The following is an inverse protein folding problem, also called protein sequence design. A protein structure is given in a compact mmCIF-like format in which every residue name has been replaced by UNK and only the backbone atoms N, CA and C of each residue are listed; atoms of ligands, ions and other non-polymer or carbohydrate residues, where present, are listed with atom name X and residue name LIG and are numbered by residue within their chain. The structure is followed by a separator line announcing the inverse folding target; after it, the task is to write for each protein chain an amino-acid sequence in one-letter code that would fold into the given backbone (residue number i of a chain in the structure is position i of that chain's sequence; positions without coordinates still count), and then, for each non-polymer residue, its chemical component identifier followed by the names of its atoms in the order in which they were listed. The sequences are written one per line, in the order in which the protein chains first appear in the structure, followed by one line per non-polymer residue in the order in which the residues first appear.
data_IF_542216381581
#
_entry.id   IF_542216381581
#
_cell.length_a   1.000
_cell.length_b   1.000
_cell.length_c   1.000
_cell.angle_alpha   90.00
_cell.angle_beta   90.00
_cell.angle_gamma   90.00
#
_symmetry.space_group_name_H-M   'P 1'
#
loop_
_entity.id
_entity.type
_entity.pdbx_description
1 polymer ?
#
# COMPACT_ATOMS: atom_id res chain seq x y z
N UNK A 1 -8.62 22.64 12.86
CA UNK A 1 -7.80 23.10 11.66
C UNK A 1 -8.51 23.75 10.50
N UNK A 2 -7.84 25.00 10.56
CA UNK A 2 -8.68 26.24 9.53
C UNK A 2 -8.06 26.65 8.24
N UNK A 3 -6.74 25.72 8.01
CA UNK A 3 -6.00 26.10 6.76
C UNK A 3 -6.63 24.82 5.76
N UNK A 4 -7.24 26.04 4.76
CA UNK A 4 -8.28 25.33 3.67
C UNK A 4 -7.32 25.02 3.14
N UNK A 5 -6.14 25.09 2.12
CA UNK A 5 -5.18 24.74 1.99
C UNK A 5 -4.78 23.41 1.98
N UNK A 6 -4.45 23.01 3.63
CA UNK A 6 -4.42 21.57 4.36
C UNK A 6 -5.33 20.94 4.28
N UNK A 7 -7.13 21.37 4.36
CA UNK A 7 -7.83 20.36 3.92
C UNK A 7 -8.09 19.72 2.49
N UNK A 8 -8.08 20.59 1.96
CA UNK A 8 -8.00 20.33 0.07
C UNK A 8 -6.70 19.14 -0.15
N UNK A 9 -6.08 19.55 0.53
CA UNK A 9 -4.37 18.35 0.06
C UNK A 9 -4.28 17.36 1.05
N UNK A 10 -5.49 16.74 2.06
CA UNK A 10 -5.94 15.67 3.12
C UNK A 10 -7.26 15.09 1.98
N UNK A 11 -7.80 15.81 1.90
CA UNK A 11 -9.34 15.29 1.25
C UNK A 11 -8.57 14.54 -0.11
N UNK A 12 -7.77 15.41 -1.27
CA UNK A 12 -7.46 15.00 -2.29
C UNK A 12 -6.47 13.43 -2.08
N UNK A 13 -5.57 13.57 -0.72
CA UNK A 13 -5.20 12.04 -0.67
C UNK A 13 -6.02 11.42 -0.09
N UNK A 14 -7.32 11.74 0.63
CA UNK A 14 -7.62 10.77 1.44
C UNK A 14 -8.62 9.58 0.33
N UNK A 15 -9.17 10.94 -0.57
CA UNK A 15 -9.81 9.88 -1.78
C UNK A 15 -8.52 8.94 -3.16
N UNK A 16 -7.75 9.56 -3.15
CA UNK A 16 -6.81 8.78 -3.80
C UNK A 16 -6.43 7.69 -3.07
N UNK A 17 -6.54 7.60 -1.73
CA UNK A 17 -5.69 6.41 -0.95
C UNK A 17 -7.31 5.43 -0.92
N UNK A 18 -8.38 5.96 -1.01
CA UNK A 18 -9.43 5.21 -0.85
C UNK A 18 -10.06 4.74 -2.24
N UNK A 19 -9.68 5.41 -3.53
CA UNK A 19 -9.76 4.92 -4.95
C UNK A 19 -8.55 3.74 -4.91
N UNK A 20 -7.23 3.77 -4.65
CA UNK A 20 -6.60 2.73 -4.86
C UNK A 20 -6.83 1.63 -4.08
N UNK A 21 -7.21 1.76 -2.83
CA UNK A 21 -7.39 0.80 -1.95
C UNK A 21 -8.73 -0.32 -2.66
N UNK A 22 -9.62 0.37 -3.50
CA UNK A 22 -10.98 -0.10 -4.06
C UNK A 22 -10.79 -0.84 -4.84
N UNK A 23 -9.63 -0.33 -5.75
CA UNK A 23 -8.93 -0.97 -6.90
C UNK A 23 -8.23 -2.29 -6.61
N UNK A 24 -7.77 -2.43 -5.40
CA UNK A 24 -6.65 -3.41 -5.04
C UNK A 24 -7.62 -4.25 -4.21
N UNK A 25 -8.90 -3.85 -3.45
CA UNK A 25 -9.64 -4.76 -2.96
C UNK A 25 -10.57 -5.66 -4.33
N UNK A 26 -10.12 -5.19 -5.05
CA UNK A 26 -11.13 -6.07 -6.21
C UNK A 26 -10.99 -7.04 -7.31
N UNK A 27 -9.35 -7.43 -6.63
CA UNK A 27 -8.77 -8.37 -6.95
C UNK A 27 -8.56 -9.21 -5.58
N UNK A 28 -9.31 -10.16 -6.03
CA UNK A 28 -9.36 -11.11 -4.64
C UNK A 28 -7.84 -12.19 -4.11
N UNK A 29 -7.57 -12.11 -5.80
CA UNK A 29 -6.11 -12.69 -5.42
C UNK A 29 -5.34 -11.97 -5.07
N UNK A 30 -4.97 -10.54 -5.32
CA UNK A 30 -4.51 -9.77 -5.18
C UNK A 30 -4.21 -9.26 -3.64
N UNK A 31 -5.93 -9.44 -2.86
CA UNK A 31 -5.73 -9.14 -1.49
C UNK A 31 -5.27 -10.40 -0.82
N UNK A 32 -5.19 -11.37 -1.41
CA UNK A 32 -4.88 -12.53 -0.15
C UNK A 32 -2.97 -12.68 -0.63
N UNK A 33 -2.20 -12.52 -1.85
CA UNK A 33 -1.33 -11.57 -1.98
C UNK A 33 -0.70 -10.61 -0.71
N UNK A 34 -1.49 -10.18 -0.42
CA UNK A 34 -0.91 -8.60 -0.01
C UNK A 34 -1.04 -8.83 1.46
N UNK A 35 -1.63 -9.60 1.92
CA UNK A 35 -2.02 -10.30 3.02
C UNK A 35 -0.81 -10.90 3.45
N UNK A 36 -0.41 -12.01 2.50
CA UNK A 36 0.75 -12.58 2.78
C UNK A 36 2.01 -11.69 3.03
N UNK A 37 2.47 -11.12 1.86
CA UNK A 37 3.31 -10.08 1.98
C UNK A 37 3.21 -9.21 2.90
N UNK A 38 2.69 -8.56 3.80
CA UNK A 38 2.28 -7.77 5.06
C UNK A 38 2.86 -8.66 6.15
N UNK A 39 2.56 -9.87 6.20
CA UNK A 39 2.89 -11.46 7.58
C UNK A 39 4.56 -11.13 7.36
N UNK A 40 5.01 -11.34 6.00
CA UNK A 40 6.56 -11.82 5.51
C UNK A 40 7.19 -10.52 6.18
N UNK A 41 6.69 -9.08 5.82
CA UNK A 41 7.25 -7.81 6.10
C UNK A 41 7.76 -7.81 7.52
N UNK A 42 6.12 -8.21 8.05
CA UNK A 42 5.98 -7.73 10.30
C UNK A 42 7.21 -8.80 10.18
N UNK A 43 7.14 -10.46 10.32
CA UNK A 43 7.92 -11.10 10.84
C UNK A 43 9.64 -10.86 10.51
N UNK A 44 9.93 -10.03 9.37
CA UNK A 44 11.12 -9.52 9.48
C UNK A 44 11.30 -8.22 10.05
N UNK A 45 10.35 -7.46 10.69
CA UNK A 45 10.51 -6.33 11.39
C UNK A 45 10.53 -7.46 13.05
N UNK A 46 9.77 -8.12 13.23
CA UNK A 46 10.16 -9.15 14.62
C UNK A 46 11.26 -9.95 14.67
N UNK A 47 12.11 -9.84 13.71
CA UNK A 47 13.53 -10.68 13.62
C UNK A 47 14.62 -9.59 13.93
N UNK A 48 13.97 -8.39 13.84
CA UNK A 48 15.18 -7.38 13.77
C UNK A 48 15.82 -7.04 12.34
N UNK A 49 15.48 -8.04 11.52
CA UNK A 49 16.17 -7.73 9.96
C UNK A 49 15.76 -6.94 9.35
N UNK A 50 16.35 -5.50 9.38
CA UNK A 50 15.63 -4.39 8.62
C UNK A 50 16.25 -4.18 7.09
N UNK A 51 17.42 -4.48 6.35
CA UNK A 51 17.17 -5.04 5.26
C UNK A 51 16.23 -5.71 4.80
N UNK A 52 16.14 -6.98 5.41
CA UNK A 52 15.15 -7.86 4.92
C UNK A 52 14.09 -7.38 4.49
N UNK A 53 13.30 -6.56 6.27
CA UNK A 53 12.09 -5.82 5.94
C UNK A 53 11.94 -4.58 4.70
N UNK A 54 13.08 -3.72 4.71
CA UNK A 54 13.10 -3.32 3.78
C UNK A 54 12.99 -3.49 1.83
N UNK A 55 13.63 -4.71 1.80
CA UNK A 55 13.63 -5.46 0.21
C UNK A 55 12.28 -5.92 -0.19
N UNK A 56 11.37 -6.83 1.25
CA UNK A 56 10.04 -7.08 0.97
C UNK A 56 8.92 -6.26 1.05
N UNK A 57 9.08 -4.82 1.60
CA UNK A 57 8.27 -3.94 1.51
C UNK A 57 8.67 -2.66 -0.19
N UNK A 58 9.81 -2.91 -0.32
CA UNK A 58 10.19 -2.21 -1.94
C UNK A 58 9.20 -3.24 -2.72
N UNK A 59 9.23 -4.54 -2.46
CA UNK A 59 8.89 -5.57 -3.44
C UNK A 59 7.24 -5.41 -3.85
N UNK A 60 6.66 -5.44 -2.28
CA UNK A 60 5.02 -4.42 -2.22
C UNK A 60 4.51 -3.69 -2.94
N UNK A 61 5.61 -2.68 -2.59
CA UNK A 61 5.15 -1.00 -3.43
C UNK A 61 5.19 -1.65 -4.91
N UNK A 62 6.07 -1.77 -5.40
CA UNK A 62 6.17 -2.44 -6.45
C UNK A 62 4.84 -3.40 -7.32
N UNK A 63 5.22 -4.28 -6.35
CA UNK A 63 3.68 -5.11 -6.92
C UNK A 63 2.35 -4.39 -6.87
N UNK A 64 2.28 -3.61 -6.11
CA UNK A 64 0.78 -2.42 -5.75
C UNK A 64 0.52 -1.59 -6.96
N UNK A 65 2.19 -1.35 -7.40
CA UNK A 65 1.48 -0.05 -8.36
C UNK A 65 1.50 -1.00 -10.09
N UNK A 66 2.16 -2.03 -10.31
CA UNK A 66 1.80 -2.37 -11.29
C UNK A 66 -0.08 -3.18 -11.22
N UNK A 67 -0.40 -3.44 -9.88
CA UNK A 67 -1.76 -3.42 -10.25
C UNK A 67 -2.79 -2.65 -10.08
N UNK A 68 -2.10 -1.41 -9.59
CA UNK A 68 -2.95 -0.01 -10.04
C UNK A 68 -2.96 0.83 -11.42
N UNK A 69 -1.75 0.30 -11.58
CA UNK A 69 -1.29 0.83 -13.39
C UNK A 69 -1.76 0.46 -14.28
N UNK A 70 -1.83 -0.98 -14.72
CA UNK A 70 -2.71 -1.78 -15.74
C UNK A 70 -4.27 -1.84 -15.25
N UNK A 71 -4.49 -0.76 -14.83
CA UNK A 71 -6.21 -0.57 -15.89
C UNK A 71 -6.68 0.72 -15.72
N UNK A 72 -6.04 1.68 -16.46
CA UNK A 72 -5.98 2.88 -17.04
C UNK A 72 -6.31 2.32 -18.63
#
# INVERSE_FOLDING_TARGET
CDSRVLRHTLMALTHNSFRARMVSLRDRERAKETVREHREILSAIEEKAGERAKRLMIAHVRKARRHVVTRQ
#
